data_IF_934778550997
#
_entry.id   IF_934778550997
#
_cell.length_a   1.000
_cell.length_b   1.000
_cell.length_c   1.000
_cell.angle_alpha   90.00
_cell.angle_beta   90.00
_cell.angle_gamma   90.00
#
_symmetry.space_group_name_H-M   'P 1'
#
loop_
_entity.id
_entity.type
_entity.pdbx_description
1 polymer ?
#
# COMPACT_ATOMS: atom_id res chain seq x y z
N UNK A 1 36.58 2.84 -17.19
CA UNK A 1 36.62 2.98 -16.08
C UNK A 1 35.63 3.58 -15.42
N UNK A 2 34.45 2.95 -14.90
CA UNK A 2 33.74 3.83 -14.05
C UNK A 2 34.01 3.65 -12.31
N UNK A 3 34.42 4.91 -11.99
CA UNK A 3 34.93 5.09 -10.31
C UNK A 3 33.85 4.40 -9.79
N UNK A 4 33.84 3.69 -8.37
CA UNK A 4 33.19 3.16 -7.30
C UNK A 4 31.87 3.74 -6.90
N UNK A 5 32.20 4.76 -8.03
CA UNK A 5 30.61 5.94 -7.40
C UNK A 5 29.38 5.48 -8.00
N UNK A 6 29.65 4.35 -8.85
CA UNK A 6 28.38 3.40 -10.04
C UNK A 6 27.74 2.79 -9.71
N UNK A 7 28.54 1.99 -8.14
CA UNK A 7 28.63 0.90 -7.71
C UNK A 7 27.87 0.94 -6.41
N UNK A 8 28.25 2.06 -6.18
CA UNK A 8 27.37 2.55 -4.70
C UNK A 8 26.03 3.20 -5.03
N UNK A 9 25.55 3.93 -6.02
CA UNK A 9 24.51 4.43 -6.46
C UNK A 9 23.37 3.45 -7.15
N UNK A 10 24.30 2.25 -7.40
CA UNK A 10 23.60 0.69 -7.99
C UNK A 10 22.86 0.08 -6.75
N UNK A 11 23.63 -0.10 -5.29
CA UNK A 11 23.39 -0.35 -4.30
C UNK A 11 22.27 0.32 -3.76
N UNK A 12 21.99 1.15 -3.72
CA UNK A 12 21.52 2.29 -3.08
C UNK A 12 20.36 2.31 -3.99
N UNK A 13 20.23 2.29 -4.89
CA UNK A 13 18.83 2.16 -5.62
C UNK A 13 18.25 1.01 -5.57
N UNK A 14 18.92 -0.45 -5.84
CA UNK A 14 18.49 -1.34 -4.98
C UNK A 14 18.02 -1.65 -4.03
N UNK A 15 18.53 -0.94 -2.47
CA UNK A 15 18.05 -1.24 -1.33
C UNK A 15 16.60 -0.44 -1.26
N UNK A 16 16.44 0.91 -1.96
CA UNK A 16 15.22 1.73 -1.80
C UNK A 16 14.36 0.96 -2.89
N UNK A 17 14.72 0.11 -4.01
CA UNK A 17 13.79 -0.69 -5.07
C UNK A 17 13.08 -2.20 -4.10
N UNK A 18 13.85 -2.72 -2.89
CA UNK A 18 13.48 -3.58 -2.20
C UNK A 18 12.49 -3.14 -0.86
N UNK A 19 13.31 -1.91 -0.13
CA UNK A 19 12.14 -1.58 0.53
C UNK A 19 10.98 -0.72 0.29
N UNK A 20 10.83 -0.16 -1.41
CA UNK A 20 9.21 0.25 -1.54
C UNK A 20 8.22 -1.25 -1.84
N UNK A 21 9.04 -2.08 -2.93
CA UNK A 21 8.47 -3.65 -2.61
C UNK A 21 7.99 -4.06 -2.00
N UNK A 22 8.58 -4.07 -0.35
CA UNK A 22 8.20 -4.67 0.93
C UNK A 22 7.43 -4.22 1.05
N UNK A 23 7.09 -2.81 1.10
CA UNK A 23 6.10 -2.10 1.55
C UNK A 23 5.04 -1.96 1.01
N UNK A 24 5.00 -2.46 -0.63
CA UNK A 24 3.93 -2.55 -1.53
C UNK A 24 3.28 -3.70 -1.05
N UNK A 25 4.22 -4.58 -0.90
CA UNK A 25 3.97 -6.31 -0.72
C UNK A 25 2.99 -6.20 0.82
N UNK A 26 3.24 -5.25 1.61
CA UNK A 26 2.20 -5.58 3.37
C UNK A 26 0.83 -4.78 2.65
N UNK A 27 0.81 -3.97 1.72
CA UNK A 27 -0.03 -3.24 0.95
C UNK A 27 -0.96 -3.97 0.24
N UNK A 28 -0.72 -5.34 -0.46
CA UNK A 28 -0.80 -6.65 -1.04
C UNK A 28 -1.98 -7.25 -0.25
N UNK A 29 -0.98 -7.37 0.74
CA UNK A 29 -1.23 -8.78 1.72
C UNK A 29 -2.60 -8.25 2.06
N UNK A 30 -2.87 -6.92 3.04
CA UNK A 30 -3.77 -6.91 3.56
C UNK A 30 -4.62 -6.19 2.59
N UNK A 31 -5.01 -5.85 1.35
CA UNK A 31 -5.72 -5.88 -0.02
C UNK A 31 -6.27 -7.49 0.06
N UNK A 32 -5.53 -8.47 -0.75
CA UNK A 32 -5.97 -9.76 -0.21
C UNK A 32 -6.34 -10.47 0.90
N UNK A 33 -6.40 -9.71 1.82
CA UNK A 33 -6.71 -10.66 2.99
C UNK A 33 -8.18 -10.07 2.84
N UNK A 34 -8.67 -8.69 2.31
CA UNK A 34 -9.66 -8.29 2.80
C UNK A 34 -11.03 -8.61 1.51
N UNK A 35 -10.14 -8.96 0.28
CA UNK A 35 -10.66 -9.70 -1.42
C UNK A 35 -10.65 -11.26 -1.27
N UNK A 36 -10.04 -11.68 -0.58
CA UNK A 36 -10.18 -13.36 -0.67
C UNK A 36 -11.24 -13.70 -0.27
N UNK A 37 -12.08 -14.77 -0.93
CA UNK A 37 -13.05 -15.53 -0.81
C UNK A 37 -13.26 -16.55 0.70
N UNK A 38 -14.29 -16.62 1.04
CA UNK A 38 -14.37 -16.62 2.64
C UNK A 38 -13.71 -18.30 2.82
N UNK A 39 -14.07 -18.77 1.90
CA UNK A 39 -13.61 -20.22 1.75
C UNK A 39 -11.99 -20.69 1.88
N UNK A 40 -11.44 -20.14 1.42
CA UNK A 40 -9.99 -19.90 1.01
C UNK A 40 -9.23 -19.06 2.46
N UNK A 41 -10.27 -18.36 3.08
CA UNK A 41 -9.51 -17.83 3.98
C UNK A 41 -9.54 -18.71 5.52
N UNK A 42 -10.29 -19.73 5.25
CA UNK A 42 -10.18 -20.68 6.52
C UNK A 42 -8.98 -21.78 6.10
N UNK A 43 -8.29 -21.77 4.91
CA UNK A 43 -7.15 -22.63 4.55
C UNK A 43 -5.89 -22.00 5.19
N UNK A 44 -6.06 -20.59 5.47
CA UNK A 44 -4.90 -19.72 5.74
C UNK A 44 -4.92 -19.49 7.11
N UNK A 45 -5.62 -19.46 8.00
CA UNK A 45 -5.28 -19.76 9.26
C UNK A 45 -5.00 -20.84 10.40
N UNK A 46 -3.90 -21.48 9.89
CA UNK A 46 -2.84 -22.68 10.29
C UNK A 46 -2.70 -21.96 11.09
N UNK A 47 -3.44 -22.04 12.72
CA UNK A 47 -2.66 -21.98 13.94
C UNK A 47 -4.17 -22.35 14.65
N UNK A 48 -3.89 -24.14 15.52
CA UNK A 48 -4.96 -24.57 16.12
C UNK A 48 -4.76 -23.76 17.14
N UNK A 49 -5.42 -23.37 17.92
CA UNK A 49 -6.29 -22.99 19.33
C UNK A 49 -7.30 -22.24 19.91
N UNK A 50 -8.67 -22.07 18.56
CA UNK A 50 -9.45 -21.38 19.65
C UNK A 50 -10.90 -21.24 18.34
N UNK A 51 -10.88 -22.54 18.29
CA UNK A 51 -12.33 -22.66 17.76
C UNK A 51 -13.24 -23.10 18.59
N UNK A 52 -14.08 -21.15 18.63
CA UNK A 52 -15.60 -21.71 19.36
C UNK A 52 -16.07 -20.06 19.51
N UNK A 53 -15.11 -18.95 19.56
CA UNK A 53 -15.39 -17.81 20.24
C UNK A 53 -15.38 -16.43 18.56
N UNK A 54 -14.57 -17.26 17.61
CA UNK A 54 -14.40 -16.07 16.96
C UNK A 54 -15.31 -16.08 15.59
N UNK A 55 -16.38 -16.87 15.55
CA UNK A 55 -16.85 -17.36 14.31
C UNK A 55 -17.58 -15.52 13.75
N UNK A 56 -18.28 -14.62 14.83
CA UNK A 56 -19.21 -13.03 14.58
C UNK A 56 -18.27 -12.14 14.32
N UNK A 57 -16.80 -11.98 14.90
CA UNK A 57 -16.25 -10.91 15.31
C UNK A 57 -14.79 -10.57 14.76
N UNK A 58 -14.77 -11.08 13.17
CA UNK A 58 -13.26 -10.51 12.23
C UNK A 58 -14.15 -9.81 11.48
N UNK A 59 -13.96 -8.11 11.86
CA UNK A 59 -13.84 -7.02 11.22
C UNK A 59 -12.14 -7.18 10.24
N UNK A 60 -12.18 -6.98 9.02
CA UNK A 60 -11.51 -6.34 8.21
C UNK A 60 -10.71 -4.84 8.23
N UNK A 61 -9.57 -5.09 8.97
CA UNK A 61 -8.86 -4.03 9.24
C UNK A 61 -7.16 -4.04 8.53
N UNK A 62 -7.13 -2.61 8.10
CA UNK A 62 -5.70 -2.07 7.49
C UNK A 62 -4.89 -1.98 8.35
N UNK A 63 -3.37 -2.41 8.89
CA UNK A 63 -2.45 -2.28 9.43
C UNK A 63 -1.59 -1.20 9.33
N UNK A 64 -2.43 0.13 9.60
CA UNK A 64 -1.77 1.68 8.71
C UNK A 64 -0.10 2.17 9.22
N UNK A 65 -0.36 1.48 10.89
CA UNK A 65 0.81 2.13 11.60
C UNK A 65 2.16 1.29 11.23
N UNK A 66 1.82 -0.15 10.68
CA UNK A 66 3.07 -0.81 10.02
C UNK A 66 3.28 -0.59 8.27
N UNK A 67 2.57 0.25 7.85
CA UNK A 67 2.70 0.47 6.25
C UNK A 67 3.18 1.46 6.33
N UNK A 68 2.93 2.75 7.29
CA UNK A 68 3.54 4.19 7.65
C UNK A 68 4.83 3.52 7.64
N UNK A 69 5.26 3.14 8.86
CA UNK A 69 6.18 2.53 9.31
C UNK A 69 7.08 2.58 8.31
N UNK A 70 7.01 1.58 7.06
CA UNK A 70 7.78 0.77 6.29
C UNK A 70 7.61 2.21 4.95
N UNK A 71 7.06 2.86 5.15
CA UNK A 71 7.43 4.16 4.07
C UNK A 71 8.21 5.01 4.34
N UNK A 72 9.76 4.72 4.62
CA UNK A 72 10.28 6.45 5.12
C UNK A 72 10.36 7.49 3.99
N UNK A 73 9.88 6.41 2.44
CA UNK A 73 10.52 7.16 1.36
C UNK A 73 9.19 7.77 0.56
N UNK A 74 7.98 7.70 1.52
CA UNK A 74 6.86 8.75 1.08
C UNK A 74 6.25 7.64 -0.05
N UNK A 75 6.49 6.50 -0.70
CA UNK A 75 5.93 5.68 -1.93
C UNK A 75 4.78 5.73 -1.45
N UNK A 76 4.43 5.19 -0.65
CA UNK A 76 2.83 4.59 -0.09
C UNK A 76 1.82 5.79 0.02
N UNK A 77 2.02 7.07 0.86
CA UNK A 77 1.67 8.18 0.59
C UNK A 77 1.45 8.97 -0.64
N UNK A 78 2.51 9.09 -1.50
CA UNK A 78 2.25 9.40 -2.98
C UNK A 78 1.43 8.70 -3.32
N UNK A 79 1.45 7.33 -3.61
CA UNK A 79 0.76 6.41 -4.20
C UNK A 79 -1.23 6.53 -4.02
N UNK A 80 -1.07 7.35 -2.80
CA UNK A 80 -2.64 7.61 -2.43
C UNK A 80 -3.22 8.80 -2.68
N UNK A 81 -2.12 9.53 -2.80
CA UNK A 81 -2.06 11.03 -3.31
C UNK A 81 -2.65 11.09 -4.75
N UNK A 82 -1.83 10.15 -6.17
CA UNK A 82 -2.23 10.13 -6.78
C UNK A 82 -3.31 9.52 -7.45
N UNK A 83 -3.91 8.32 -6.38
CA UNK A 83 -5.22 7.63 -6.52
C UNK A 83 -6.39 9.12 -6.24
N UNK A 84 -5.78 9.74 -5.33
CA UNK A 84 -7.32 10.66 -5.49
C UNK A 84 -7.32 11.63 -6.26
N UNK A 85 -5.78 11.95 -7.20
CA UNK A 85 -5.91 13.33 -8.03
C UNK A 85 -6.28 12.52 -9.34
N UNK A 86 -6.46 11.47 -9.54
CA UNK A 86 -6.37 10.64 -10.98
C UNK A 86 -7.92 11.05 -11.02
N UNK A 87 -8.22 11.47 -12.17
CA UNK A 87 -9.78 12.00 -13.12
C UNK A 87 -10.16 10.64 -13.68
N UNK A 88 -9.14 9.47 -13.85
CA UNK A 88 -10.23 8.61 -14.54
C UNK A 88 -10.46 7.36 -13.82
N UNK A 89 -11.79 6.49 -14.36
CA UNK A 89 -12.28 5.98 -14.23
C UNK A 89 -11.18 5.17 -12.99
N UNK A 90 -11.28 5.02 -11.63
CA UNK A 90 -10.67 3.58 -11.55
C UNK A 90 -10.85 2.24 -11.89
N UNK A 91 -9.69 1.59 -11.83
CA UNK A 91 -9.55 0.80 -12.50
C UNK A 91 -10.57 -0.58 -10.95
N UNK A 92 -10.81 -2.26 -10.75
CA UNK A 92 -11.26 -2.11 -9.81
C UNK A 92 -10.00 -2.74 -8.60
N UNK A 93 -8.90 -2.48 -9.16
CA UNK A 93 -7.74 -3.07 -8.39
C UNK A 93 -7.93 -1.28 -7.13
N UNK A 94 -7.87 -0.56 -8.49
CA UNK A 94 -7.46 1.00 -7.64
C UNK A 94 -8.99 1.17 -6.61
N UNK A 95 -10.22 0.67 -7.08
CA UNK A 95 -11.05 1.24 -5.82
C UNK A 95 -10.93 0.44 -5.00
N UNK A 96 -9.81 -0.89 -4.87
CA UNK A 96 -10.00 -2.09 -3.75
C UNK A 96 -8.57 -1.16 -2.89
N UNK A 97 -8.08 -0.23 -3.54
CA UNK A 97 -7.49 0.82 -2.39
C UNK A 97 -7.63 1.60 -2.01
N UNK A 98 -8.67 2.12 -2.78
CA UNK A 98 -9.84 3.43 -2.20
C UNK A 98 -10.62 2.84 -0.96
N UNK A 99 -11.16 1.94 -1.49
CA UNK A 99 -12.15 0.81 -0.08
C UNK A 99 -11.15 0.63 0.92
N UNK A 100 -9.99 0.39 0.73
CA UNK A 100 -9.13 0.33 2.00
C UNK A 100 -9.27 1.30 2.98
N UNK A 101 -9.16 2.32 2.41
CA UNK A 101 -9.48 3.93 3.22
C UNK A 101 -10.23 3.84 4.13
N UNK A 102 -11.71 3.31 3.78
CA UNK A 102 -12.73 3.57 4.30
C UNK A 102 -13.07 2.36 4.92
N UNK A 103 -12.40 1.44 5.41
CA UNK A 103 -12.71 0.51 6.45
C UNK A 103 -12.05 1.62 8.11
N UNK A 104 -12.79 1.30 9.11
CA UNK A 104 -12.79 1.40 10.37
C UNK A 104 -11.63 0.83 10.99
N UNK A 105 -10.41 2.02 11.29
CA UNK A 105 -8.75 1.43 11.35
C UNK A 105 -9.61 0.67 13.38
N UNK A 106 -8.19 0.03 13.05
CA UNK A 106 -7.86 -0.19 14.80
C UNK A 106 -7.44 1.28 15.58
N UNK A 107 -7.45 1.53 16.92
CA UNK A 107 -7.20 2.45 17.40
C UNK A 107 -5.73 2.61 17.26
N UNK A 108 -4.76 1.99 17.44
CA UNK A 108 -3.61 1.76 16.86
C UNK A 108 -3.23 2.16 15.47
N UNK A 109 -4.09 2.08 14.83
CA UNK A 109 -3.98 2.76 13.34
C UNK A 109 -4.72 3.74 12.91
N UNK A 110 -5.34 4.29 13.72
CA UNK A 110 -6.22 5.42 13.18
C UNK A 110 -5.67 6.88 12.83
N UNK A 111 -4.41 7.25 13.51
CA UNK A 111 -3.28 8.77 12.88
C UNK A 111 -2.48 8.31 12.14
N UNK A 112 -2.13 7.01 11.94
CA UNK A 112 -1.32 6.69 11.08
C UNK A 112 -2.46 6.53 9.17
N UNK A 113 -4.23 5.60 9.30
CA UNK A 113 -4.83 5.61 8.58
C UNK A 113 -5.05 7.44 8.13
N UNK A 114 -5.47 8.45 9.05
CA UNK A 114 -5.17 9.98 8.94
C UNK A 114 -4.18 10.25 7.62
N UNK A 115 -3.04 9.83 7.77
CA UNK A 115 -2.20 10.80 7.33
C UNK A 115 -2.44 9.85 5.53
N UNK A 116 -2.67 8.63 5.16
CA UNK A 116 -3.38 8.15 3.77
C UNK A 116 -4.49 9.27 3.57
N UNK A 117 -5.26 9.23 4.22
CA UNK A 117 -6.47 10.01 3.96
C UNK A 117 -6.60 11.20 3.28
N UNK A 118 -5.13 12.26 4.26
CA UNK A 118 -5.00 13.43 3.97
C UNK A 118 -4.49 13.23 2.75
N UNK A 119 -3.46 12.52 2.23
CA UNK A 119 -2.78 12.13 1.08
C UNK A 119 -3.69 12.19 -0.07
N UNK A 120 -4.58 11.21 0.19
CA UNK A 120 -5.47 10.85 -0.65
C UNK A 120 -6.53 12.51 -1.24
N UNK A 121 -7.00 12.77 0.00
CA UNK A 121 -7.85 14.13 -0.04
C UNK A 121 -7.30 15.39 -1.01
N UNK A 122 -5.76 15.81 -0.84
CA UNK A 122 -4.80 16.83 -1.41
C UNK A 122 -4.89 15.94 -2.31
N UNK A 123 -4.88 15.01 -2.98
CA UNK A 123 -4.77 14.59 -4.43
C UNK A 123 -6.16 14.56 -5.47
N UNK A 124 -6.87 14.80 -4.49
CA UNK A 124 -8.64 14.39 -4.84
C UNK A 124 -9.02 16.18 -4.81
N UNK A 125 -8.37 17.07 -4.07
CA UNK A 125 -8.78 18.34 -4.24
C UNK A 125 -7.90 19.15 -5.67
N UNK A 126 -6.63 18.75 -6.24
CA UNK A 126 -5.79 19.69 -6.74
C UNK A 126 -5.90 18.54 -8.21
N UNK A 127 -6.26 17.38 -8.38
CA UNK A 127 -7.10 16.83 -9.39
C UNK A 127 -5.36 16.40 -10.46
N UNK A 128 -4.46 17.07 -9.94
CA UNK A 128 -3.33 16.99 -10.43
C UNK A 128 -1.59 16.36 -10.19
N UNK A 129 -1.45 15.25 -10.50
CA UNK A 129 -0.50 14.38 -9.97
C UNK A 129 0.95 15.36 -9.66
N UNK A 130 1.12 16.52 -10.55
CA UNK A 130 2.27 16.96 -10.34
C UNK A 130 2.19 17.86 -8.74
N UNK A 131 1.13 17.59 -8.30
CA UNK A 131 0.81 18.56 -6.74
C UNK A 131 1.73 17.42 -6.07
N UNK A 132 0.95 16.19 -6.11
CA UNK A 132 1.61 14.96 -5.29
C UNK A 132 2.95 14.48 -5.30
N UNK A 133 3.82 14.87 -6.50
CA UNK A 133 5.01 14.43 -6.60
C UNK A 133 5.74 15.49 -5.67
N UNK A 134 5.10 17.22 -5.54
CA UNK A 134 5.49 17.97 -4.91
C UNK A 134 5.33 17.67 -3.47
N UNK A 135 4.52 17.38 -2.91
CA UNK A 135 3.89 17.08 -1.71
C UNK A 135 4.98 15.58 -1.41
N UNK A 136 4.84 14.76 -2.38
CA UNK A 136 5.70 13.43 -1.59
C UNK A 136 6.79 13.56 -2.45
N UNK A 137 7.97 13.94 -2.25
CA UNK A 137 8.98 14.20 -3.14
C UNK A 137 10.39 13.21 -3.32
N UNK A 138 10.57 12.31 -2.02
CA UNK A 138 10.79 11.37 -1.51
C UNK A 138 11.15 9.84 -2.24
N UNK A 139 10.06 9.96 -3.29
CA UNK A 139 9.47 8.49 -4.04
C UNK A 139 9.89 8.83 -5.15
N UNK A 140 11.09 7.79 -5.49
CA UNK A 140 11.89 7.94 -6.85
C UNK A 140 10.97 7.51 -7.81
N UNK A 141 9.66 6.68 -7.73
CA UNK A 141 9.13 6.26 -8.22
C UNK A 141 7.84 6.69 -8.60
N UNK A 142 7.16 6.55 -9.95
CA UNK A 142 6.23 7.02 -10.85
C UNK A 142 4.66 6.20 -10.33
N UNK A 143 3.43 7.14 -10.45
CA UNK A 143 2.19 6.17 -9.81
C UNK A 143 2.46 5.11 -10.92
N UNK A 144 2.52 4.57 -11.94
CA UNK A 144 2.12 4.07 -13.25
C UNK A 144 2.62 2.73 -12.44
N UNK A 145 4.24 2.52 -12.45
CA UNK A 145 5.36 1.93 -12.13
C UNK A 145 4.79 0.62 -10.80
N UNK A 146 4.65 1.99 -9.67
CA UNK A 146 3.98 1.48 -8.39
C UNK A 146 2.68 0.41 -8.48
N UNK A 147 1.51 0.84 -9.10
CA UNK A 147 0.46 -0.10 -9.31
C UNK A 147 0.87 -1.41 -10.38
N UNK A 148 1.63 -1.43 -11.32
CA UNK A 148 2.08 -2.44 -11.81
C UNK A 148 3.06 -3.22 -11.12
N UNK A 149 3.55 -2.89 -9.70
CA UNK A 149 4.17 -3.87 -9.07
C UNK A 149 3.02 -3.96 -8.10
N UNK A 150 2.16 -3.55 -7.80
CA UNK A 150 1.15 -3.89 -6.76
C UNK A 150 0.68 -4.73 -7.63
N UNK A 151 -0.06 -5.02 -8.86
CA UNK A 151 -0.60 -6.11 -9.71
C UNK A 151 0.35 -7.23 -9.88
N UNK A 152 1.51 -7.14 -10.20
CA UNK A 152 2.68 -8.14 -10.20
C UNK A 152 2.82 -8.72 -8.94
N UNK A 153 2.66 -8.26 -7.68
CA UNK A 153 2.75 -9.04 -6.66
C UNK A 153 1.48 -9.80 -5.69
N UNK A 154 0.23 -8.90 -7.00
CA UNK A 154 -1.37 -9.56 -6.44
C UNK A 154 -0.99 -11.12 -7.31
N UNK A 155 -0.63 -11.76 -8.49
CA UNK A 155 -0.26 -12.65 -9.51
C UNK A 155 0.18 -13.56 -9.34
N UNK A 156 1.58 -12.99 -8.02
CA UNK A 156 2.52 -14.11 -7.82
C UNK A 156 2.09 -14.74 -6.48
N UNK A 157 0.92 -15.84 -6.63
CA UNK A 157 0.40 -16.94 -5.78
C UNK A 157 1.37 -17.38 -5.12
N UNK A 158 1.94 -17.35 -3.86
CA UNK A 158 3.05 -18.25 -3.55
C UNK A 158 2.04 -19.44 -2.71
#
# INVERSE_FOLDING_TARGET
>A
MCPAHCHLRLLILLALLVGVLYCLHLLVKDYQALTAPRLLRMLFKRDTNSMNESISAWTPHVRWRMILHHDPIQCARYLYCELGATNIKHTDLQRGFVYMLSLEPKELDRTSRDVFLQAYNYGATYKNGGYCRNEFPYCPFDYTLLFQLIEYLINQKD
#
